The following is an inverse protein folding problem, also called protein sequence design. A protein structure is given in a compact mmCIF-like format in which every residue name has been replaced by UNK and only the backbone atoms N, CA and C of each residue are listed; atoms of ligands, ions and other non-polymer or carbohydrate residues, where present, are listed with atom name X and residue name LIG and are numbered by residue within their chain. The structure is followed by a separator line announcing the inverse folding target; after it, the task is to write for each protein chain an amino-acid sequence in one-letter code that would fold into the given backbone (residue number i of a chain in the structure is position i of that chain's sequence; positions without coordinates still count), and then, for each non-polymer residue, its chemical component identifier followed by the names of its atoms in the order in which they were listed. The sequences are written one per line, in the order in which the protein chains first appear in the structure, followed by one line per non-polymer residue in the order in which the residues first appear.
data_IF_894930757486
#
_entry.id   IF_894930757486
#
_cell.length_a   1.000
_cell.length_b   1.000
_cell.length_c   1.000
_cell.angle_alpha   90.00
_cell.angle_beta   90.00
_cell.angle_gamma   90.00
#
_symmetry.space_group_name_H-M   'P 1'
#
loop_
_entity.id
_entity.type
_entity.pdbx_description
1 polymer ?
#
# COMPACT_ATOMS: atom_id res chain seq x y z
N UNK A 1 -28.66 34.18 35.29
CA UNK A 1 -28.56 34.70 33.62
C UNK A 1 -26.62 35.16 33.89
N UNK A 2 -26.51 33.95 33.62
CA UNK A 2 -24.54 34.13 33.44
C UNK A 2 -24.04 33.81 32.30
N UNK A 3 -23.20 35.13 32.10
CA UNK A 3 -22.32 35.04 30.83
C UNK A 3 -21.01 34.16 31.19
N UNK A 4 -20.12 33.41 30.15
CA UNK A 4 -18.71 33.22 29.96
C UNK A 4 -18.31 33.34 28.78
N UNK A 5 -17.60 34.20 28.59
CA UNK A 5 -16.59 34.21 27.38
C UNK A 5 -15.49 33.43 27.57
N UNK A 6 -14.69 32.82 26.44
CA UNK A 6 -13.80 32.59 26.22
C UNK A 6 -12.52 32.76 25.13
N UNK A 7 -11.35 32.95 25.23
CA UNK A 7 -10.79 33.73 24.22
C UNK A 7 -9.93 32.82 23.13
N UNK A 8 -9.50 33.49 22.07
CA UNK A 8 -8.90 32.72 21.16
C UNK A 8 -7.59 32.07 21.51
N UNK A 9 -7.43 31.57 20.50
CA UNK A 9 -6.02 31.21 19.47
C UNK A 9 -6.41 30.78 18.29
N UNK A 10 -5.50 31.62 17.26
CA UNK A 10 -5.67 31.66 15.94
C UNK A 10 -4.67 30.92 15.42
N UNK A 11 -4.39 29.79 14.88
CA UNK A 11 -3.50 29.23 13.75
C UNK A 11 -2.93 29.73 12.47
N UNK A 12 -2.53 30.25 11.68
CA UNK A 12 -2.13 30.68 10.84
C UNK A 12 -1.71 29.28 10.09
N UNK A 13 -2.20 28.97 8.76
CA UNK A 13 -1.50 27.60 8.25
C UNK A 13 -0.47 28.33 7.08
N UNK A 14 0.74 28.98 7.48
CA UNK A 14 1.49 28.97 6.05
C UNK A 14 1.96 26.86 4.95
N UNK A 15 1.10 27.80 4.12
CA UNK A 15 1.27 26.63 2.96
C UNK A 15 2.84 26.43 3.01
N UNK A 16 3.65 25.01 3.48
CA UNK A 16 4.70 24.68 2.92
C UNK A 16 4.77 24.45 1.66
N UNK A 17 5.85 24.49 0.82
CA UNK A 17 6.24 25.04 -0.75
C UNK A 17 6.72 23.20 -0.60
N UNK A 18 6.60 22.59 -1.93
CA UNK A 18 6.67 21.31 -2.00
C UNK A 18 8.13 21.30 -2.12
N UNK A 19 9.21 20.14 -0.99
CA UNK A 19 9.96 19.71 -0.80
C UNK A 19 10.41 18.56 -1.44
N UNK A 20 11.36 18.31 -1.98
CA UNK A 20 11.92 16.78 -2.43
C UNK A 20 11.88 15.99 -0.74
N UNK A 21 11.49 14.65 -1.69
CA UNK A 21 11.03 13.48 -0.92
C UNK A 21 12.43 12.42 -0.54
N UNK A 22 12.06 12.15 0.46
CA UNK A 22 13.56 11.02 0.74
C UNK A 22 12.83 9.63 1.57
N UNK A 23 13.48 8.82 1.14
CA UNK A 23 12.92 7.61 2.18
C UNK A 23 13.40 7.02 3.67
N UNK A 24 12.24 6.46 4.37
CA UNK A 24 12.31 6.17 5.21
C UNK A 24 12.34 4.42 5.89
N UNK A 25 13.10 4.16 6.17
CA UNK A 25 12.51 2.76 7.14
C UNK A 25 12.03 2.75 8.43
N UNK A 26 10.60 2.31 8.01
CA UNK A 26 9.76 2.10 8.74
C UNK A 26 10.30 0.46 10.22
N UNK A 27 10.23 1.01 11.16
CA UNK A 27 10.66 -1.04 11.78
C UNK A 27 9.55 -1.55 12.72
N UNK A 28 9.18 -2.39 12.87
CA UNK A 28 7.96 -3.08 14.41
C UNK A 28 6.91 -3.59 13.64
N UNK A 29 6.02 -3.97 14.66
CA UNK A 29 4.85 -4.54 14.37
C UNK A 29 3.63 -3.78 14.60
N UNK A 30 2.71 -4.24 13.67
CA UNK A 30 1.09 -3.71 13.91
C UNK A 30 0.06 -4.15 14.43
N UNK A 31 -1.12 -4.60 14.93
CA UNK A 31 -1.57 -5.28 14.70
C UNK A 31 -3.11 -4.23 14.65
N UNK A 32 -4.16 -4.83 13.55
CA UNK A 32 -5.65 -4.57 13.68
C UNK A 32 -6.44 -5.79 13.66
N UNK A 33 -7.71 -5.05 14.11
CA UNK A 33 -9.08 -5.99 14.15
C UNK A 33 -9.90 -5.36 13.42
N UNK A 34 -10.96 -5.85 12.58
CA UNK A 34 -12.20 -5.89 11.89
C UNK A 34 -13.17 -6.48 12.42
N UNK A 35 -14.20 -5.90 12.51
CA UNK A 35 -15.79 -6.28 12.58
C UNK A 35 -16.47 -6.30 11.08
N UNK A 36 -16.36 -7.36 10.16
CA UNK A 36 -17.03 -7.04 9.02
C UNK A 36 -18.60 -7.61 9.32
N UNK A 37 -19.47 -7.01 8.80
CA UNK A 37 -20.64 -7.23 9.09
C UNK A 37 -21.22 -6.97 7.21
N UNK A 38 -21.76 -8.23 6.85
CA UNK A 38 -22.01 -8.40 5.59
C UNK A 38 -23.62 -8.96 5.34
N UNK A 39 -24.79 -8.63 4.88
CA UNK A 39 -26.20 -9.39 4.85
C UNK A 39 -25.66 -10.13 3.25
N UNK A 40 -24.99 -9.60 2.22
CA UNK A 40 -24.41 -10.20 1.01
C UNK A 40 -24.04 -11.86 1.18
N UNK A 41 -24.20 -12.32 0.23
CA UNK A 41 -24.05 -13.65 0.10
C UNK A 41 -22.77 -13.63 -1.19
N UNK A 42 -21.72 -14.37 -0.54
CA UNK A 42 -20.52 -14.26 -1.11
C UNK A 42 -18.88 -13.70 -0.76
N UNK A 43 -19.19 -12.61 0.10
CA UNK A 43 -17.95 -12.04 0.39
C UNK A 43 -17.29 -12.97 0.95
N UNK A 44 -16.23 -12.49 1.05
CA UNK A 44 -15.06 -13.83 1.33
C UNK A 44 -13.82 -13.59 1.87
N UNK A 45 -13.42 -13.14 3.25
CA UNK A 45 -11.81 -13.07 3.58
C UNK A 45 -11.17 -14.07 3.79
N UNK A 46 -9.85 -14.77 3.07
CA UNK A 46 -9.18 -15.71 3.50
C UNK A 46 -8.44 -15.99 4.66
N UNK A 47 -8.39 -16.54 5.42
CA UNK A 47 -6.82 -16.59 6.63
C UNK A 47 -5.90 -16.50 5.36
N UNK A 48 -4.75 -15.70 5.60
CA UNK A 48 -3.50 -15.79 4.81
C UNK A 48 -2.28 -15.38 5.58
N UNK A 49 -1.03 -15.75 4.92
CA UNK A 49 -0.10 -15.32 5.91
C UNK A 49 1.48 -15.37 4.54
N UNK A 50 2.16 -14.37 4.89
CA UNK A 50 3.42 -14.16 3.80
C UNK A 50 5.07 -13.62 4.87
N UNK A 51 5.67 -13.32 4.29
CA UNK A 51 6.81 -12.50 5.42
C UNK A 51 7.06 -11.48 5.83
N UNK A 52 5.95 -11.13 6.31
CA UNK A 52 5.39 -9.81 7.25
C UNK A 52 4.41 -9.50 7.24
N UNK A 53 3.23 -10.29 6.84
CA UNK A 53 1.74 -10.16 6.97
C UNK A 53 0.94 -11.52 7.43
N UNK A 54 0.04 -11.40 8.21
CA UNK A 54 -1.10 -12.15 8.73
C UNK A 54 -2.11 -11.84 9.01
N UNK A 55 -3.35 -12.62 8.38
CA UNK A 55 -4.69 -12.21 8.49
C UNK A 55 -5.04 -13.65 8.89
N UNK A 56 -6.09 -13.07 9.98
CA UNK A 56 -6.60 -14.38 10.68
C UNK A 56 -8.34 -14.07 10.51
N UNK A 57 -9.10 -15.11 10.29
CA UNK A 57 -10.27 -14.54 9.85
C UNK A 57 -11.41 -15.70 10.77
N UNK A 58 -11.95 -15.09 11.30
CA UNK A 58 -13.05 -15.88 12.02
C UNK A 58 -14.86 -15.68 12.18
N UNK A 59 -15.26 -16.36 11.34
CA UNK A 59 -16.82 -16.62 10.91
C UNK A 59 -16.96 -15.90 12.15
N UNK A 60 -18.28 -14.79 12.02
CA UNK A 60 -19.89 -14.98 13.00
C UNK A 60 -20.76 -15.11 12.67
N UNK A 61 -22.12 -14.95 13.30
CA UNK A 61 -23.53 -14.69 13.04
C UNK A 61 -23.46 -13.04 12.47
N UNK A 62 -24.07 -12.94 11.13
CA UNK A 62 -23.88 -11.53 10.45
C UNK A 62 -22.38 -11.17 9.67
N UNK A 63 -21.47 -12.07 9.53
CA UNK A 63 -20.21 -12.06 9.35
C UNK A 63 -19.08 -12.87 9.44
N UNK A 64 -17.89 -11.47 9.79
CA UNK A 64 -16.55 -12.22 10.08
C UNK A 64 -15.80 -11.21 11.15
N UNK A 65 -14.99 -11.83 12.06
CA UNK A 65 -13.97 -11.22 12.64
C UNK A 65 -12.95 -11.37 12.16
N UNK A 66 -11.75 -10.23 11.85
CA UNK A 66 -10.73 -10.63 10.91
C UNK A 66 -9.70 -9.32 12.10
N UNK A 67 -8.64 -10.39 12.27
CA UNK A 67 -7.28 -9.74 12.53
C UNK A 67 -6.06 -10.27 11.90
N UNK A 68 -5.71 -8.68 11.68
CA UNK A 68 -4.48 -8.29 10.55
C UNK A 68 -3.35 -8.26 11.60
N UNK A 69 -2.17 -8.90 11.47
CA UNK A 69 -1.18 -8.55 12.07
C UNK A 69 0.10 -8.12 10.94
N UNK A 70 0.98 -7.16 11.09
CA UNK A 70 2.10 -6.84 9.91
C UNK A 70 3.88 -6.75 11.13
N UNK A 71 4.09 -7.05 10.24
CA UNK A 71 5.65 -6.66 10.66
C UNK A 71 6.57 -6.18 9.89
N UNK A 72 7.14 -5.09 10.17
CA UNK A 72 8.17 -4.04 9.60
C UNK A 72 9.50 -4.11 9.64
N UNK A 73 10.12 -5.35 8.96
CA UNK A 73 11.56 -5.55 9.23
C UNK A 73 12.17 -5.39 8.00
N UNK A 74 12.94 -4.88 7.81
CA UNK A 74 14.30 -4.95 6.66
C UNK A 74 14.28 -6.30 5.99
N UNK A 75 13.65 -5.94 4.98
CA UNK A 75 14.17 -7.24 3.63
C UNK A 75 15.51 -7.82 4.15
N UNK A 76 15.54 -8.78 4.61
CA UNK A 76 17.02 -9.58 4.42
C UNK A 76 17.40 -10.76 3.42
N UNK A 77 16.62 -10.15 1.99
CA UNK A 77 17.18 -10.75 1.01
C UNK A 77 18.40 -10.26 0.13
N UNK A 78 19.52 -11.09 -0.15
CA UNK A 78 20.42 -10.69 -1.05
C UNK A 78 21.05 -11.29 -2.63
N UNK A 79 19.45 -11.05 -2.82
CA UNK A 79 19.66 -11.64 -4.20
C UNK A 79 20.13 -10.05 -4.92
N UNK A 80 21.25 -10.48 -6.14
CA UNK A 80 21.16 -9.54 -7.22
C UNK A 80 20.68 -8.49 -7.86
N UNK A 81 20.51 -7.39 -8.11
CA UNK A 81 19.18 -6.53 -9.14
C UNK A 81 19.86 -7.40 -10.81
N UNK A 82 18.58 -7.31 -11.47
CA UNK A 82 18.29 -7.88 -12.80
C UNK A 82 18.03 -6.63 -14.09
N UNK A 83 18.66 -6.79 -15.25
CA UNK A 83 18.67 -5.76 -16.12
C UNK A 83 17.56 -6.01 -16.75
N UNK A 84 16.73 -5.53 -17.00
CA UNK A 84 15.47 -5.14 -17.46
C UNK A 84 15.41 -5.26 -18.93
N UNK A 85 15.23 -5.88 -19.94
CA UNK A 85 15.09 -5.37 -21.01
C UNK A 85 13.35 -5.74 -21.98
N UNK A 86 13.25 -5.47 -23.16
CA UNK A 86 12.07 -5.61 -23.97
C UNK A 86 10.59 -5.61 -22.99
N UNK A 87 10.80 -4.38 -22.50
CA UNK A 87 9.34 -3.96 -21.86
C UNK A 87 8.54 -3.86 -22.99
N UNK A 88 7.03 -3.32 -22.97
CA UNK A 88 6.22 -2.89 -23.54
C UNK A 88 6.21 -2.00 -24.42
N UNK A 89 6.24 -0.84 -25.31
CA UNK A 89 6.82 0.43 -26.11
C UNK A 89 6.28 1.25 -25.03
N UNK A 90 5.25 1.45 -24.00
CA UNK A 90 4.45 2.13 -23.44
C UNK A 90 5.90 2.84 -22.03
N UNK A 91 6.00 1.38 -21.56
CA UNK A 91 7.15 1.30 -20.32
C UNK A 91 8.76 0.88 -21.21
N UNK A 92 9.10 1.31 -22.35
CA UNK A 92 10.63 1.44 -22.75
C UNK A 92 11.50 2.34 -21.91
N UNK A 93 11.19 3.93 -21.82
CA UNK A 93 11.45 4.84 -20.50
C UNK A 93 12.07 3.72 -19.32
N UNK A 94 11.50 2.82 -18.48
CA UNK A 94 11.39 2.42 -17.40
C UNK A 94 12.52 1.64 -17.46
N UNK A 95 13.44 1.24 -18.40
CA UNK A 95 14.33 0.19 -18.63
C UNK A 95 15.46 1.12 -18.03
N UNK A 96 15.96 1.99 -18.76
CA UNK A 96 16.72 3.04 -18.12
C UNK A 96 16.82 3.55 -16.66
N UNK A 97 15.81 3.66 -16.34
CA UNK A 97 15.29 3.91 -15.06
C UNK A 97 15.91 2.57 -13.88
N UNK A 98 15.35 1.62 -14.60
CA UNK A 98 14.97 0.09 -13.33
C UNK A 98 16.83 -0.23 -13.86
N UNK A 99 17.33 -0.01 -14.87
CA UNK A 99 19.09 -0.70 -15.38
C UNK A 99 19.67 0.09 -14.08
N UNK A 100 19.88 1.55 -14.06
CA UNK A 100 20.81 2.22 -13.15
C UNK A 100 21.04 1.86 -12.03
N UNK A 101 19.70 0.78 -11.47
CA UNK A 101 19.92 0.01 -10.05
C UNK A 101 20.48 -1.23 -9.81
N UNK A 102 21.05 -1.85 -11.64
CA UNK A 102 20.39 -3.41 -11.88
C UNK A 102 21.79 -4.06 -10.85
N UNK A 103 23.02 -3.06 -10.49
CA UNK A 103 24.28 -3.68 -9.77
C UNK A 103 24.02 -3.77 -8.73
N UNK A 104 23.03 -3.19 -7.97
CA UNK A 104 21.97 -3.49 -6.55
C UNK A 104 21.83 -4.25 -6.08
N UNK A 105 21.47 -4.72 -4.74
CA UNK A 105 20.33 -6.02 -4.48
C UNK A 105 19.30 -5.71 -4.96
N UNK A 106 18.52 -6.51 -5.33
CA UNK A 106 17.24 -6.69 -6.06
C UNK A 106 15.91 -5.96 -5.18
N UNK A 107 16.45 -6.06 -3.86
CA UNK A 107 15.22 -5.46 -3.24
C UNK A 107 15.23 -3.75 -3.26
N UNK A 108 16.59 -3.48 -2.89
CA UNK A 108 16.94 -1.91 -3.47
C UNK A 108 16.41 -1.69 -5.00
N UNK A 109 16.93 -2.28 -5.87
CA UNK A 109 16.42 -1.81 -7.37
C UNK A 109 14.84 -1.85 -7.27
N UNK A 110 14.18 -2.85 -6.55
CA UNK A 110 12.53 -2.30 -6.39
C UNK A 110 11.85 -1.50 -5.75
N UNK A 111 12.77 -0.85 -4.83
CA UNK A 111 12.79 -0.03 -3.76
C UNK A 111 12.33 1.19 -4.82
N UNK A 112 13.91 1.24 -5.70
CA UNK A 112 14.49 2.62 -6.68
C UNK A 112 13.01 2.64 -7.50
N UNK A 113 12.78 1.74 -8.76
CA UNK A 113 11.59 1.62 -9.25
C UNK A 113 10.33 1.96 -8.43
N UNK A 114 10.09 1.84 -7.39
CA UNK A 114 8.50 2.36 -6.86
C UNK A 114 8.93 4.19 -6.20
N UNK A 115 10.04 4.10 -5.50
CA UNK A 115 10.22 5.46 -5.78
C UNK A 115 10.24 5.80 -6.90
N UNK A 116 10.51 6.25 -8.07
CA UNK A 116 9.87 6.07 -9.12
C UNK A 116 9.11 6.35 -9.39
N UNK A 117 7.82 5.40 -9.52
CA UNK A 117 6.40 5.47 -9.94
C UNK A 117 5.93 6.54 -8.79
N UNK A 118 5.92 6.98 -7.56
CA UNK A 118 5.45 7.88 -7.13
C UNK A 118 6.28 9.36 -6.95
N UNK A 119 7.35 9.40 -7.43
CA UNK A 119 7.80 10.38 -8.05
C UNK A 119 7.43 11.19 -9.35
N UNK A 120 7.15 10.15 -10.20
CA UNK A 120 6.26 10.71 -11.82
C UNK A 120 5.22 10.05 -12.28
N UNK A 121 4.25 9.52 -11.52
CA UNK A 121 2.87 9.62 -11.36
C UNK A 121 2.23 9.66 -10.32
N UNK A 122 1.40 10.84 -11.13
CA UNK A 122 0.30 11.26 -9.64
C UNK A 122 -0.81 10.27 -9.56
N UNK A 123 -1.12 10.03 -8.28
CA UNK A 123 -1.78 8.83 -7.89
C UNK A 123 -3.31 9.75 -8.17
N UNK A 124 -4.05 9.17 -8.81
CA UNK A 124 -5.76 9.61 -9.07
C UNK A 124 -6.49 8.82 -7.93
N UNK A 125 -7.02 9.69 -6.81
CA UNK A 125 -8.05 9.15 -6.13
C UNK A 125 -9.62 8.48 -6.57
N UNK A 126 -9.77 9.56 -7.90
CA UNK A 126 -11.16 9.39 -8.74
C UNK A 126 -11.01 7.85 -9.45
N UNK A 127 -12.14 7.49 -9.28
CA UNK A 127 -12.67 6.51 -10.89
C UNK A 127 -12.32 6.82 -12.02
N UNK A 128 -10.96 6.57 -12.59
CA UNK A 128 -10.53 6.36 -14.12
C UNK A 128 -10.51 5.30 -14.48
N UNK A 129 -11.78 5.12 -15.86
CA UNK A 129 -11.92 3.41 -15.86
C UNK A 129 -10.08 2.99 -16.78
N UNK A 130 -9.69 4.40 -17.81
CA UNK A 130 -8.98 3.31 -18.72
C UNK A 130 -7.65 3.82 -17.60
N UNK A 131 -6.76 2.40 -17.44
CA UNK A 131 -5.99 2.54 -16.88
C UNK A 131 -4.46 1.75 -17.46
N UNK A 132 -4.95 1.65 -18.67
CA UNK A 132 -3.58 1.11 -20.21
C UNK A 132 -2.45 1.85 -19.95
N UNK A 133 -1.15 0.70 -19.87
CA UNK A 133 0.08 1.50 -19.56
C UNK A 133 0.48 2.89 -20.57
N UNK A 134 0.01 2.39 -21.46
CA UNK A 134 0.01 3.86 -22.77
C UNK A 134 -0.73 5.45 -22.27
N UNK A 135 -2.00 5.21 -21.90
CA UNK A 135 -2.37 6.29 -21.13
C UNK A 135 -1.54 6.91 -20.17
N UNK A 136 -1.40 5.59 -19.12
CA UNK A 136 -0.45 6.31 -17.90
C UNK A 136 0.72 6.91 -18.52
N UNK A 137 1.84 6.60 -19.12
CA UNK A 137 2.94 6.90 -19.32
C UNK A 137 2.45 8.51 -20.32
N UNK A 138 1.42 8.38 -21.11
CA UNK A 138 1.04 9.49 -21.30
C UNK A 138 0.71 10.62 -20.31
N UNK A 139 -0.38 10.28 -19.56
CA UNK A 139 -1.05 11.42 -18.33
C UNK A 139 -0.16 11.71 -17.06
N UNK A 140 1.00 10.51 -16.89
CA UNK A 140 1.37 10.37 -15.88
C UNK A 140 1.00 10.79 -14.38
N UNK A 141 -0.47 9.67 -14.73
CA UNK A 141 -1.58 9.81 -14.17
C UNK A 141 -2.27 8.63 -14.05
N UNK A 142 -2.35 7.74 -12.42
CA UNK A 142 -2.73 6.50 -12.67
C UNK A 142 -3.53 6.08 -11.18
N UNK A 143 -4.45 4.77 -11.10
CA UNK A 143 -5.10 4.91 -9.94
C UNK A 143 -4.21 3.62 -9.17
N UNK A 144 -4.61 2.70 -8.18
CA UNK A 144 -3.64 1.95 -7.35
C UNK A 144 -3.53 0.34 -8.51
N UNK A 145 -4.50 0.38 -9.55
CA UNK A 145 -4.70 -0.18 -10.57
C UNK A 145 -3.57 -0.22 -11.77
N UNK A 146 -3.40 1.13 -11.79
CA UNK A 146 -2.10 1.48 -12.71
C UNK A 146 -1.13 1.51 -12.71
N UNK A 147 -0.78 1.87 -10.94
CA UNK A 147 0.57 1.35 -10.62
C UNK A 147 0.76 -0.36 -10.44
N UNK A 148 -0.39 -0.74 -10.20
CA UNK A 148 -0.19 -2.45 -10.11
C UNK A 148 0.41 -3.27 -11.17
N UNK A 149 -0.25 -2.27 -12.13
CA UNK A 149 -0.10 -2.96 -14.05
C UNK A 149 1.91 -3.26 -14.26
N UNK A 150 2.08 -1.28 -14.00
CA UNK A 150 3.44 -1.07 -14.04
C UNK A 150 4.18 -1.84 -13.25
N UNK A 151 3.81 -1.99 -12.33
CA UNK A 151 4.94 -2.81 -11.26
C UNK A 151 5.33 -3.83 -11.49
N UNK A 152 3.96 -4.74 -12.36
CA UNK A 152 3.78 -6.41 -12.27
C UNK A 152 4.61 -6.30 -13.71
N UNK A 153 4.39 -5.66 -14.72
CA UNK A 153 4.66 -5.45 -16.02
C UNK A 153 6.76 -5.47 -16.00
N UNK A 154 6.83 -4.53 -14.88
CA UNK A 154 8.45 -4.27 -14.46
C UNK A 154 8.94 -5.38 -13.87
N UNK A 155 8.51 -5.99 -13.06
CA UNK A 155 8.97 -6.87 -12.57
C UNK A 155 8.76 -8.12 -12.83
N UNK A 156 7.96 -8.37 -14.07
CA UNK A 156 8.06 -9.91 -15.00
C UNK A 156 9.17 -10.04 -16.00
N UNK A 157 9.32 -8.48 -16.78
CA UNK A 157 10.56 -8.48 -17.34
C UNK A 157 12.14 -8.78 -16.52
N UNK A 158 11.92 -8.37 -15.51
CA UNK A 158 12.97 -8.88 -14.19
C UNK A 158 13.03 -10.12 -13.88
N UNK A 159 12.14 -11.09 -14.43
CA UNK A 159 12.17 -12.25 -14.10
C UNK A 159 11.25 -12.70 -12.39
N UNK A 160 10.94 -11.35 -11.92
CA UNK A 160 10.86 -11.38 -10.67
C UNK A 160 9.19 -11.99 -10.23
N UNK A 161 8.96 -13.34 -10.06
CA UNK A 161 7.54 -13.15 -9.69
C UNK A 161 7.00 -12.80 -8.54
N UNK A 162 5.70 -11.69 -9.63
CA UNK A 162 4.75 -10.82 -8.78
C UNK A 162 3.22 -11.53 -8.84
N UNK A 163 2.59 -11.24 -8.11
CA UNK A 163 1.29 -11.38 -8.02
C UNK A 163 0.13 -10.21 -7.68
N UNK A 164 -1.10 -9.96 -8.47
CA UNK A 164 -1.98 -8.71 -7.97
C UNK A 164 -2.61 -9.84 -6.54
N UNK A 165 -2.54 -8.02 -5.84
CA UNK A 165 -3.47 -8.31 -4.55
C UNK A 165 -4.63 -7.50 -4.56
N UNK A 166 -6.33 -7.96 -4.11
CA UNK A 166 -7.27 -7.14 -3.80
C UNK A 166 -7.41 -7.40 -2.64
N UNK A 167 -8.28 -6.08 -2.26
CA UNK A 167 -8.75 -5.93 -0.91
C UNK A 167 -8.80 -4.48 -0.43
N UNK A 168 -8.79 -4.03 0.83
CA UNK A 168 -8.90 -3.11 1.10
C UNK A 168 -8.10 -2.55 2.09
N UNK A 169 -7.76 -0.93 2.10
CA UNK A 169 -6.20 -0.62 2.27
C UNK A 169 -7.34 0.81 2.71
N UNK A 170 -7.15 0.47 4.52
CA UNK A 170 -8.00 1.82 5.42
C UNK A 170 -6.89 2.78 5.60
N UNK A 171 -7.10 4.20 5.32
CA UNK A 171 -6.68 5.17 5.74
C UNK A 171 -6.87 6.09 6.69
N UNK A 172 -6.04 6.59 7.33
CA UNK A 172 -5.71 6.75 8.62
C UNK A 172 -7.52 8.09 9.16
N UNK A 173 -7.53 8.33 8.23
CA UNK A 173 -8.84 9.84 8.16
C UNK A 173 -9.89 8.65 7.62
N UNK A 174 -10.38 7.90 7.76
CA UNK A 174 -10.73 7.12 6.94
C UNK A 174 -12.25 7.04 8.11
N UNK A 175 -13.78 6.94 8.17
CA UNK A 175 -14.48 6.95 9.04
C UNK A 175 -14.39 5.38 9.80
N UNK A 176 -14.40 4.99 11.76
CA UNK A 176 -14.50 3.63 11.76
C UNK A 176 -15.31 3.08 10.82
N UNK A 177 -16.65 3.38 10.39
CA UNK A 177 -17.01 1.98 9.52
C UNK A 177 -16.71 2.75 8.36
N UNK A 178 -16.55 2.21 7.40
CA UNK A 178 -16.65 2.14 5.64
C UNK A 178 -18.05 1.08 5.45
N UNK A 179 -18.41 1.87 4.31
CA UNK A 179 -19.24 0.86 3.78
C UNK A 179 -18.33 0.22 2.37
N UNK A 180 -18.45 -0.79 1.01
CA UNK A 180 -17.73 -1.06 0.51
C UNK A 180 -18.48 -0.85 -0.97
N UNK A 181 -18.04 0.27 -1.01
CA UNK A 181 -18.72 1.02 -2.33
C UNK A 181 -17.34 0.80 -3.39
N UNK A 182 -17.44 1.26 -4.69
CA UNK A 182 -16.51 0.63 -5.30
C UNK A 182 -14.91 1.56 -5.13
N UNK A 183 -15.07 2.67 -4.56
CA UNK A 183 -13.96 3.47 -4.31
C UNK A 183 -13.17 2.79 -3.27
N UNK A 184 -13.46 1.90 -2.28
CA UNK A 184 -12.71 1.21 -1.30
C UNK A 184 -11.70 -0.09 -1.41
N UNK A 185 -12.21 -0.25 -2.53
CA UNK A 185 -11.61 -1.55 -3.07
C UNK A 185 -9.91 -0.45 -3.38
N UNK A 186 -8.85 -1.51 -3.01
CA UNK A 186 -7.59 -1.37 -3.15
C UNK A 186 -6.80 -2.96 -3.76
N UNK A 187 -6.05 -2.30 -4.69
CA UNK A 187 -5.20 -2.96 -5.33
C UNK A 187 -3.81 -3.03 -5.36
N UNK A 188 -2.89 -4.02 -4.74
CA UNK A 188 -1.58 -3.89 -4.86
C UNK A 188 -0.82 -5.15 -5.31
N UNK A 189 0.31 -5.32 -4.54
CA UNK A 189 1.12 -6.61 -5.02
C UNK A 189 1.69 -7.18 -4.24
N UNK A 190 1.96 -8.43 -4.32
CA UNK A 190 2.85 -9.70 -3.87
C UNK A 190 4.05 -9.57 -4.56
N UNK A 191 5.38 -10.00 -3.94
CA UNK A 191 6.34 -10.19 -4.29
C UNK A 191 7.00 -11.21 -3.82
N UNK A 192 7.92 -12.03 -4.82
CA UNK A 192 8.23 -13.15 -4.63
C UNK A 192 9.87 -12.83 -4.74
N UNK A 193 10.57 -13.49 -3.53
CA UNK A 193 12.21 -12.92 -3.56
C UNK A 193 12.77 -14.98 -2.94
N UNK A 194 13.45 -15.20 -3.84
CA UNK A 194 13.84 -16.67 -3.53
C UNK A 194 14.33 -17.07 -2.52
N UNK A 195 15.00 -16.12 -2.31
CA UNK A 195 15.96 -16.03 -0.61
C UNK A 195 14.97 -15.62 0.59
N UNK A 196 13.70 -15.45 0.42
CA UNK A 196 12.45 -14.77 1.94
C UNK A 196 11.24 -15.12 1.41
N UNK A 197 11.16 -15.76 0.27
CA UNK A 197 9.37 -15.89 -0.05
C UNK A 197 8.97 -14.55 -0.42
N UNK A 198 7.31 -14.64 -0.36
CA UNK A 198 6.42 -13.75 -0.78
C UNK A 198 6.59 -12.78 0.29
N UNK A 199 6.35 -11.14 0.13
CA UNK A 199 5.78 -10.00 0.60
C UNK A 199 5.16 -9.18 -0.20
N UNK A 200 4.88 -8.35 0.76
CA UNK A 200 3.48 -7.74 0.05
C UNK A 200 4.09 -6.57 0.26
N UNK A 201 3.74 -5.66 -0.84
CA UNK A 201 4.44 -4.24 -1.61
C UNK A 201 2.97 -3.72 -2.13
N UNK A 202 3.20 -1.94 -1.73
CA UNK A 202 2.10 -1.32 -2.58
C UNK A 202 2.48 0.01 -3.64
N UNK A 203 2.58 0.10 -4.57
CA UNK A 203 3.33 0.76 -5.78
C UNK A 203 3.47 2.39 -5.60
N UNK A 204 1.99 2.12 -5.02
CA UNK A 204 1.56 3.66 -4.61
C UNK A 204 2.19 4.35 -3.28
N UNK A 205 2.89 3.50 -2.63
CA UNK A 205 3.94 3.98 -1.21
C UNK A 205 4.34 3.26 -0.62
N UNK A 206 4.08 1.28 -0.73
CA UNK A 206 5.09 0.70 0.34
C UNK A 206 5.66 0.10 0.07
N UNK A 207 6.52 -0.50 -0.17
CA UNK A 207 7.95 -1.25 -0.64
C UNK A 207 8.30 -2.64 1.23
N UNK A 208 8.30 -3.20 0.26
CA UNK A 208 8.30 -4.81 1.24
C UNK A 208 7.71 -5.08 2.46
N UNK A 209 6.23 -3.97 2.56
CA UNK A 209 5.60 -4.26 3.52
C UNK A 209 4.26 -3.79 3.07
N UNK A 210 3.59 -4.19 4.28
CA UNK A 210 1.91 -3.11 3.92
C UNK A 210 1.73 -3.17 5.56
N UNK A 211 0.52 -1.99 5.55
CA UNK A 211 0.17 -1.65 6.76
C UNK A 211 -0.95 -2.64 7.39
N UNK A 212 -0.99 -3.04 9.16
CA UNK A 212 -2.30 -3.65 9.36
C UNK A 212 -3.31 -3.10 9.23
N UNK A 213 -3.96 -2.07 8.13
CA UNK A 213 -4.77 -1.27 7.72
C UNK A 213 -5.08 -2.05 6.59
N UNK A 214 -4.44 -3.06 6.07
CA UNK A 214 -4.74 -3.67 4.77
C UNK A 214 -5.43 -5.02 4.88
N UNK A 215 -6.96 -5.48 4.41
CA UNK A 215 -7.37 -6.62 4.94
C UNK A 215 -7.41 -6.72 3.53
N UNK A 216 -6.74 -8.23 3.15
CA UNK A 216 -7.12 -9.14 2.27
C UNK A 216 -8.21 -9.47 1.53
N UNK A 217 -8.89 -9.36 0.58
CA UNK A 217 -10.01 -10.18 0.03
C UNK A 217 -9.92 -11.28 -1.29
N UNK A 218 -8.48 -11.21 -1.72
CA UNK A 218 -8.04 -11.98 -3.17
C UNK A 218 -6.46 -11.82 -3.79
N UNK A 219 -6.15 -12.87 -4.05
CA UNK A 219 -4.67 -13.03 -4.13
C UNK A 219 -5.20 -13.65 -5.94
N UNK A 220 -4.74 -12.82 -7.26
CA UNK A 220 -5.02 -13.46 -8.58
C UNK A 220 -3.68 -13.27 -8.95
N UNK A 221 -3.19 -14.38 -10.13
CA UNK A 221 -1.77 -14.65 -10.86
C UNK A 221 -2.20 -14.05 -12.19
N UNK A 222 -3.88 -13.56 -12.86
CA UNK A 222 -4.12 -13.03 -14.17
C UNK A 222 -4.78 -11.68 -13.38
N UNK A 223 -5.10 -10.77 -14.29
CA UNK A 223 -5.87 -9.69 -13.97
C UNK A 223 -7.56 -9.73 -14.00
N UNK A 224 -8.03 -9.97 -12.59
CA UNK A 224 -9.54 -10.00 -12.74
C UNK A 224 -10.22 -9.31 -11.91
N UNK A 225 -10.17 -7.72 -13.12
CA UNK A 225 -11.15 -7.14 -11.93
C UNK A 225 -12.86 -7.25 -12.45
N UNK A 226 -13.04 -7.78 -13.30
CA UNK A 226 -14.15 -8.13 -13.41
C UNK A 226 -15.06 -8.73 -12.02
N UNK A 227 -14.84 -9.87 -11.51
CA UNK A 227 -15.48 -10.26 -10.27
C UNK A 227 -15.41 -10.32 -8.90
N UNK A 228 -14.37 -9.30 -8.52
CA UNK A 228 -14.16 -8.71 -6.89
C UNK A 228 -14.65 -7.50 -6.76
N UNK A 229 -15.08 -6.93 -7.65
CA UNK A 229 -16.50 -5.46 -8.12
C UNK A 229 -17.47 -5.95 -8.02
N UNK A 230 -18.12 -7.06 -8.23
CA UNK A 230 -19.37 -7.44 -8.56
C UNK A 230 -19.38 -7.85 -6.75
N UNK A 231 -18.62 -8.87 -6.52
CA UNK A 231 -19.31 -9.43 -4.90
C UNK A 231 -18.93 -8.89 -4.01
N UNK A 232 -18.46 -6.92 -4.02
CA UNK A 232 -18.57 -6.65 -2.64
C UNK A 232 -19.65 -5.15 -2.21
N UNK A 233 -20.23 -4.68 -3.70
CA UNK A 233 -20.75 -4.01 -3.38
C UNK A 233 -21.89 -3.84 -2.84
N UNK A 234 -22.10 -2.89 -1.38
CA UNK A 234 -23.12 -2.81 -0.46
C UNK A 234 -23.10 -3.19 0.71
N UNK A 235 -21.77 -4.08 1.07
CA UNK A 235 -21.54 -4.48 2.45
C UNK A 235 -21.01 -3.62 3.27
N UNK A 236 -21.34 -3.95 4.27
CA UNK A 236 -20.31 -3.47 5.70
C UNK A 236 -19.29 -3.56 6.52
N UNK A 237 -17.99 -2.36 6.67
CA UNK A 237 -16.63 -3.00 7.58
C UNK A 237 -16.59 -2.12 8.44
N UNK A 238 -17.45 -2.58 9.66
CA UNK A 238 -16.87 -2.05 11.09
C UNK A 238 -15.22 -1.90 11.52
N UNK A 239 -14.25 -1.12 11.78
CA UNK A 239 -13.02 -0.91 12.38
C UNK A 239 -12.81 -0.34 13.95
N UNK A 240 -12.14 -1.73 14.26
CA UNK A 240 -11.76 -1.67 15.67
C UNK A 240 -10.70 -1.26 15.71
N UNK A 241 -9.85 -0.09 15.74
CA UNK A 241 -8.81 0.15 16.08
C UNK A 241 -8.24 -0.35 16.88
N UNK A 242 -7.14 -1.28 17.50
CA UNK A 242 -6.31 -1.23 18.49
C UNK A 242 -4.99 -0.85 18.33
N UNK A 243 -4.55 0.24 18.95
CA UNK A 243 -3.34 0.72 18.37
C UNK A 243 -2.58 0.56 19.13
N UNK A 244 -1.12 -0.75 17.92
CA UNK A 244 0.15 -1.14 17.88
C UNK A 244 0.79 -0.05 17.05
N UNK A 245 2.01 0.39 17.96
CA UNK A 245 2.73 1.36 16.66
C UNK A 245 4.07 0.98 16.14
N UNK A 246 4.46 1.51 15.73
CA UNK A 246 6.00 1.22 14.65
C UNK A 246 6.78 2.31 15.18
N UNK A 247 7.75 1.57 15.04
CA UNK A 247 9.05 2.96 15.61
C UNK A 247 9.92 2.72 14.02
N UNK A 248 10.45 4.16 13.92
CA UNK A 248 11.02 4.36 12.58
C UNK A 248 12.62 4.08 12.99
N UNK A 249 13.50 3.90 12.60
CA UNK A 249 14.38 3.21 12.65
C UNK A 249 15.79 3.34 11.01
N UNK A 250 16.20 4.40 11.23
CA UNK A 250 17.36 5.22 10.44
C UNK A 250 17.03 5.74 8.89
N UNK A 251 17.71 6.12 8.19
CA UNK A 251 18.19 6.77 6.78
C UNK A 251 18.73 5.99 6.05
N UNK A 252 17.74 5.55 4.86
CA UNK A 252 19.35 5.13 3.79
C UNK A 252 20.20 6.08 3.29
N UNK A 253 21.73 5.45 3.46
CA UNK A 253 22.77 6.66 2.26
C UNK A 253 22.68 6.34 1.31
N UNK A 254 22.70 8.29 0.83
CA UNK A 254 22.57 8.09 -0.46
C UNK A 254 21.34 8.73 -1.26
N UNK A 255 20.18 9.04 -0.62
CA UNK A 255 19.09 9.98 -0.82
C UNK A 255 18.89 11.32 0.10
N UNK A 256 18.77 12.36 -0.60
CA UNK A 256 19.30 13.50 -0.25
C UNK A 256 18.52 13.70 0.76
N UNK A 257 18.71 14.51 2.07
CA UNK A 257 17.75 14.32 3.07
C UNK A 257 17.29 15.43 3.66
N UNK A 258 15.71 15.80 3.77
CA UNK A 258 15.26 16.47 4.49
C UNK A 258 13.76 16.17 4.66
N UNK A 259 13.83 15.18 6.35
CA UNK A 259 12.52 15.53 6.61
C UNK A 259 12.24 15.37 8.19
N UNK A 260 10.85 16.16 8.24
CA UNK A 260 10.20 15.80 9.57
C UNK A 260 9.51 14.90 9.88
N UNK A 261 9.71 14.37 10.89
CA UNK A 261 8.81 13.40 11.31
C UNK A 261 8.38 13.84 13.11
N UNK A 262 7.03 13.94 12.93
CA UNK A 262 6.16 14.16 14.43
C UNK A 262 6.21 12.63 14.86
N UNK A 263 6.86 12.47 16.30
CA UNK A 263 6.76 11.42 16.80
C UNK A 263 5.14 10.76 17.66
N UNK A 264 4.78 9.85 17.63
CA UNK A 264 3.70 9.22 18.54
C UNK A 264 3.63 9.93 19.49
N UNK A 265 2.45 10.35 19.52
CA UNK A 265 2.02 11.11 21.32
C UNK A 265 1.75 9.48 21.94
N UNK A 266 2.01 8.69 23.34
CA UNK A 266 1.07 8.11 23.83
C UNK A 266 0.34 9.30 24.17
N UNK A 267 -1.16 8.06 24.60
CA UNK A 267 -2.09 8.55 25.09
C UNK A 267 -1.48 9.24 26.39
N UNK A 268 -2.78 10.61 26.38
CA UNK A 268 -3.52 10.68 27.83
C UNK A 268 -4.91 10.73 27.64
N UNK A 269 -5.86 9.79 28.33
CA UNK A 269 -6.71 9.96 28.70
C UNK A 269 -6.97 11.14 29.73
N UNK A 270 -8.12 11.86 30.02
CA UNK A 270 -9.14 11.17 31.42
C UNK A 270 -10.44 11.10 30.21
#
# INVERSE_FOLDING_TARGET
MFTFALLLVGINFATPEPQPHGASIVMGSQRTQFEVRSDQVGLHFPGYHNNGYKQSVQPQPGGFHVQVETRNAAIASRLRGRAVRDLPPALKPLETVVNRHKDTYLADQITFLFAWLQQEITLETEYVADQSLAKIMRTRSANCVGLANIAIEVLDAMGVKARYVTGIAFQRNDRAVLRLEGSVLHRWIEIHYDDVGWVFADPSGKVNFVEATYLLMGIDTLHPLETTKQLAVGSYVELLKLENGFRVAGRMPGLDSRLRIRPNRLSARP
#
